data_IF_299479059376
#
_entry.id   IF_299479059376
#
_cell.length_a   1.000
_cell.length_b   1.000
_cell.length_c   1.000
_cell.angle_alpha   90.00
_cell.angle_beta   90.00
_cell.angle_gamma   90.00
#
_symmetry.space_group_name_H-M   'P 1'
#
loop_
_entity.id
_entity.type
_entity.pdbx_description
1 polymer ?
#
# COMPACT_ATOMS: atom_id res chain seq x y z
N UNK A 1 53.91 -78.72 -13.21
CA UNK A 1 53.37 -77.17 -12.47
C UNK A 1 52.85 -76.29 -13.74
N UNK A 2 51.67 -76.09 -13.39
CA UNK A 2 51.15 -74.89 -14.24
C UNK A 2 50.57 -74.51 -13.48
N UNK A 3 51.40 -72.62 -13.24
CA UNK A 3 50.45 -72.08 -12.51
C UNK A 3 49.59 -70.97 -13.50
N UNK A 4 48.03 -70.43 -13.17
CA UNK A 4 47.02 -69.44 -13.78
C UNK A 4 47.07 -68.48 -13.14
N UNK A 5 47.35 -67.32 -13.85
CA UNK A 5 47.25 -65.71 -13.16
C UNK A 5 45.86 -65.60 -13.73
N UNK A 6 44.90 -65.11 -12.93
CA UNK A 6 43.96 -64.55 -13.11
C UNK A 6 44.08 -62.72 -13.39
N UNK A 7 43.55 -62.26 -14.46
CA UNK A 7 43.78 -61.14 -14.09
C UNK A 7 42.39 -60.50 -13.85
N UNK A 8 42.38 -59.15 -12.86
CA UNK A 8 41.48 -58.66 -12.51
C UNK A 8 41.26 -57.26 -13.23
N UNK A 9 40.15 -57.04 -13.74
CA UNK A 9 39.73 -55.87 -14.74
C UNK A 9 39.18 -55.16 -13.80
N UNK A 10 39.91 -53.60 -13.62
CA UNK A 10 39.19 -52.60 -12.13
C UNK A 10 38.14 -51.65 -13.55
N UNK A 11 36.77 -51.81 -13.52
CA UNK A 11 36.13 -50.62 -14.31
C UNK A 11 36.14 -49.64 -13.38
N UNK A 12 36.82 -48.01 -13.59
CA UNK A 12 36.48 -46.91 -13.13
C UNK A 12 35.52 -46.52 -13.47
N UNK A 13 33.95 -46.87 -12.74
CA UNK A 13 32.65 -45.95 -12.76
C UNK A 13 32.76 -44.22 -12.71
N UNK A 14 32.74 -43.71 -13.84
CA UNK A 14 32.47 -42.22 -13.41
C UNK A 14 31.14 -41.70 -13.04
N UNK A 15 31.36 -41.44 -11.87
CA UNK A 15 29.66 -40.89 -11.37
C UNK A 15 30.16 -39.11 -11.71
N UNK A 16 29.03 -39.16 -13.09
CA UNK A 16 28.47 -37.83 -13.35
C UNK A 16 27.75 -37.05 -12.27
N UNK A 17 28.07 -36.08 -11.39
CA UNK A 17 27.41 -35.44 -10.60
C UNK A 17 26.33 -34.33 -11.41
N UNK A 18 25.29 -34.73 -11.74
CA UNK A 18 24.64 -33.65 -12.02
C UNK A 18 24.11 -32.54 -11.00
N UNK A 19 24.61 -31.25 -11.16
CA UNK A 19 24.51 -29.93 -10.38
C UNK A 19 22.92 -29.53 -10.48
N UNK A 20 21.72 -30.43 -10.03
CA UNK A 20 20.81 -29.89 -9.87
C UNK A 20 20.76 -28.31 -8.79
N UNK A 21 20.85 -27.30 -10.69
CA UNK A 21 20.51 -26.13 -10.24
C UNK A 21 18.66 -26.14 -9.00
N UNK A 22 18.88 -26.15 -8.18
CA UNK A 22 17.58 -25.51 -7.40
C UNK A 22 17.29 -24.29 -7.52
N UNK A 23 17.28 -23.66 -8.63
CA UNK A 23 16.46 -22.35 -8.99
C UNK A 23 14.84 -22.66 -8.21
N UNK A 24 14.91 -21.99 -6.99
CA UNK A 24 13.87 -21.90 -6.44
C UNK A 24 13.03 -20.60 -7.17
N UNK A 25 12.04 -21.53 -7.29
CA UNK A 25 10.92 -20.37 -8.57
C UNK A 25 10.49 -20.11 -7.26
N UNK A 26 10.94 -18.76 -7.01
CA UNK A 26 10.09 -17.86 -6.20
C UNK A 26 8.54 -17.65 -6.92
N UNK A 27 7.70 -18.05 -6.01
CA UNK A 27 6.14 -18.65 -6.41
C UNK A 27 6.02 -16.58 -6.67
N UNK A 28 4.43 -16.63 -7.32
CA UNK A 28 4.27 -15.49 -7.67
C UNK A 28 4.11 -14.36 -6.64
N UNK A 29 4.73 -12.91 -6.95
CA UNK A 29 4.74 -12.51 -5.68
C UNK A 29 3.74 -11.82 -4.61
N UNK A 30 2.68 -12.00 -5.36
CA UNK A 30 1.32 -11.94 -4.62
C UNK A 30 1.37 -13.36 -3.26
N UNK A 31 1.85 -14.03 -3.53
CA UNK A 31 1.59 -15.26 -2.46
C UNK A 31 2.84 -14.91 -1.30
N UNK A 32 3.29 -13.94 -1.76
CA UNK A 32 4.14 -13.55 -0.32
C UNK A 32 3.71 -12.45 0.44
N UNK A 33 2.10 -11.95 0.46
CA UNK A 33 1.59 -11.24 1.11
C UNK A 33 1.19 -11.71 2.06
N UNK A 34 1.14 -11.45 3.17
CA UNK A 34 1.16 -11.61 4.52
C UNK A 34 -0.61 -11.10 5.10
N UNK A 35 -1.77 -11.30 5.21
CA UNK A 35 -2.35 -10.55 6.03
C UNK A 35 -2.35 -10.11 7.57
N UNK A 36 -1.87 -11.28 8.09
CA UNK A 36 -1.26 -11.36 9.61
C UNK A 36 -0.34 -9.85 9.61
N UNK A 37 0.76 -10.13 9.00
CA UNK A 37 1.86 -9.30 8.90
C UNK A 37 1.44 -7.43 8.78
N UNK A 38 0.03 -7.19 7.94
CA UNK A 38 -0.33 -6.67 7.55
C UNK A 38 -1.44 -5.48 8.61
N UNK A 39 -2.14 -6.92 9.49
CA UNK A 39 -3.13 -6.71 10.61
C UNK A 39 -1.81 -6.27 11.95
N UNK A 40 -0.80 -7.07 11.91
CA UNK A 40 0.21 -6.76 13.49
C UNK A 40 0.66 -5.19 13.57
N UNK A 41 0.69 -4.86 11.87
CA UNK A 41 0.57 -2.97 11.47
C UNK A 41 -0.30 -2.47 11.91
N UNK A 42 -1.16 -2.63 11.51
CA UNK A 42 -2.51 -2.20 12.01
C UNK A 42 -2.44 -1.99 13.56
N UNK A 43 -2.53 -2.94 14.61
CA UNK A 43 -2.32 -2.84 15.70
C UNK A 43 -1.12 -1.86 16.40
N UNK A 44 -0.24 -1.88 15.68
CA UNK A 44 0.75 -1.46 16.13
C UNK A 44 0.59 0.24 16.05
N UNK A 45 -0.09 0.90 15.22
CA UNK A 45 -0.80 2.04 14.87
C UNK A 45 -1.95 2.24 16.44
N UNK A 46 -2.86 1.20 16.00
CA UNK A 46 -3.71 1.74 17.08
C UNK A 46 -2.99 1.43 18.50
N UNK A 47 -2.08 0.77 18.85
CA UNK A 47 -1.73 0.86 20.26
C UNK A 47 -1.22 2.25 20.28
N UNK A 48 -0.90 3.46 19.42
CA UNK A 48 -0.17 4.52 19.61
C UNK A 48 -1.61 5.66 20.39
N UNK A 49 -2.88 4.86 20.14
CA UNK A 49 -4.10 5.91 20.31
C UNK A 49 -4.42 6.66 19.04
N UNK A 50 -5.85 7.79 19.45
CA UNK A 50 -5.61 8.61 18.41
C UNK A 50 -4.76 9.45 17.83
N UNK A 51 -4.79 8.93 16.26
CA UNK A 51 -2.91 9.88 15.69
C UNK A 51 -3.51 11.45 14.32
N UNK A 52 -4.13 12.44 15.21
CA UNK A 52 -4.88 13.48 14.42
C UNK A 52 -3.38 13.98 13.84
N UNK A 53 -3.57 14.85 12.87
CA UNK A 53 -2.44 15.54 12.24
C UNK A 53 -2.20 16.81 13.53
N UNK A 54 -0.98 16.79 13.65
CA UNK A 54 0.00 17.38 14.89
C UNK A 54 0.27 17.30 16.18
N UNK A 55 -0.15 15.89 16.36
CA UNK A 55 -0.03 15.32 17.86
C UNK A 55 1.17 14.12 18.20
N UNK A 56 1.48 14.24 18.88
CA UNK A 56 2.68 13.16 19.30
C UNK A 56 2.58 11.62 19.22
N UNK A 57 1.41 11.18 18.93
CA UNK A 57 0.91 10.26 18.34
C UNK A 57 1.31 9.76 17.18
N UNK A 58 0.97 10.45 15.85
CA UNK A 58 0.75 11.16 14.58
C UNK A 58 2.54 10.65 14.58
N UNK A 59 3.10 11.23 14.81
CA UNK A 59 5.08 11.45 15.07
C UNK A 59 5.46 10.02 15.21
N UNK A 60 4.96 9.91 16.44
CA UNK A 60 5.11 7.90 16.36
C UNK A 60 4.47 7.26 15.46
N UNK A 61 3.81 7.37 15.04
CA UNK A 61 3.10 6.47 13.70
C UNK A 61 4.03 6.76 12.64
N UNK A 62 4.20 8.19 12.39
CA UNK A 62 5.70 8.44 11.28
C UNK A 62 6.74 7.66 11.05
N UNK A 63 7.46 8.07 12.43
CA UNK A 63 8.95 7.01 12.94
C UNK A 63 8.58 5.81 12.80
N UNK A 64 7.60 5.07 13.22
CA UNK A 64 7.15 3.74 13.03
C UNK A 64 7.11 3.17 11.35
N UNK A 65 6.54 4.11 10.37
CA UNK A 65 6.15 3.99 9.02
C UNK A 65 7.72 3.81 8.87
N UNK A 66 8.56 5.02 8.85
CA UNK A 66 9.52 5.19 8.52
C UNK A 66 10.55 3.89 9.21
N UNK A 67 10.97 3.33 9.69
CA UNK A 67 11.37 2.32 10.39
C UNK A 67 10.95 1.02 9.53
N UNK A 68 9.79 0.89 9.44
CA UNK A 68 9.50 -0.62 9.00
C UNK A 68 9.78 -0.37 7.76
N UNK A 69 9.87 0.42 6.87
CA UNK A 69 10.17 0.96 5.46
C UNK A 69 11.66 0.91 5.16
N UNK A 70 12.14 2.01 6.16
CA UNK A 70 13.88 1.31 5.65
C UNK A 70 14.60 -0.12 6.14
N UNK A 71 13.89 -0.86 7.12
CA UNK A 71 14.21 -1.96 7.57
C UNK A 71 13.78 -2.85 6.00
N UNK A 72 12.69 -2.39 5.25
CA UNK A 72 12.48 -3.38 3.98
C UNK A 72 13.25 -2.59 2.95
N UNK A 73 14.28 -1.73 3.08
CA UNK A 73 15.26 -1.18 2.04
C UNK A 73 14.96 0.22 1.01
N UNK A 74 13.72 0.58 1.63
CA UNK A 74 13.35 1.66 0.98
C UNK A 74 13.89 2.84 1.73
N UNK A 75 13.79 4.48 0.80
CA UNK A 75 14.42 5.65 1.33
C UNK A 75 13.20 6.47 1.23
N UNK A 76 13.36 6.72 2.97
CA UNK A 76 11.71 7.64 2.60
C UNK A 76 12.15 8.77 3.14
N UNK A 77 11.67 9.59 2.70
CA UNK A 77 11.28 11.66 2.30
C UNK A 77 10.25 12.12 2.84
N UNK A 78 10.35 12.91 4.23
CA UNK A 78 9.41 13.54 5.03
C UNK A 78 8.98 14.81 3.93
N UNK A 79 8.15 15.03 3.23
CA UNK A 79 7.63 16.09 2.56
C UNK A 79 7.01 16.93 3.62
N UNK A 80 7.32 17.63 4.55
CA UNK A 80 6.54 18.91 5.24
C UNK A 80 6.66 20.09 4.77
N UNK A 81 5.00 20.11 4.92
CA UNK A 81 4.04 21.68 4.58
C UNK A 81 3.80 22.44 5.69
N UNK A 82 3.13 23.42 5.68
CA UNK A 82 2.18 24.17 6.40
C UNK A 82 1.00 24.98 5.72
N UNK A 83 -0.50 24.36 6.17
CA UNK A 83 -1.68 24.73 5.39
C UNK A 83 -2.46 25.41 6.71
N UNK A 84 -3.12 26.34 5.99
CA UNK A 84 -4.58 26.87 6.54
C UNK A 84 -5.86 25.78 7.05
N UNK A 85 -6.16 25.70 8.56
CA UNK A 85 -7.18 24.78 8.88
C UNK A 85 -8.02 25.63 9.38
N UNK A 86 -9.23 25.55 9.82
CA UNK A 86 -10.49 26.38 10.16
C UNK A 86 -10.01 25.75 11.73
N UNK A 87 -8.71 25.43 12.19
CA UNK A 87 -8.43 25.23 13.84
C UNK A 87 -7.26 26.17 13.93
N UNK A 88 -6.56 26.95 12.55
CA UNK A 88 -5.58 27.41 12.83
C UNK A 88 -4.31 27.05 11.76
N UNK A 89 -3.10 27.45 11.58
CA UNK A 89 -1.98 27.02 10.94
C UNK A 89 -1.61 25.99 11.51
N UNK A 90 -1.26 25.12 10.76
CA UNK A 90 -0.94 23.81 10.66
C UNK A 90 0.21 23.12 10.11
N UNK A 91 1.28 22.26 10.88
CA UNK A 91 2.15 21.69 9.91
C UNK A 91 2.07 19.91 9.65
N UNK A 92 1.80 19.41 8.04
CA UNK A 92 1.22 18.38 7.90
C UNK A 92 2.83 17.65 7.10
N UNK A 93 2.98 16.42 7.71
CA UNK A 93 4.03 15.61 6.86
C UNK A 93 3.54 14.08 5.98
N UNK A 94 3.71 14.26 4.63
CA UNK A 94 3.83 13.40 3.81
C UNK A 94 4.90 12.76 3.80
N UNK A 95 5.14 11.29 3.74
CA UNK A 95 5.88 10.66 4.13
C UNK A 95 6.13 9.52 2.39
N UNK A 96 6.87 10.13 1.80
CA UNK A 96 7.12 9.36 0.58
C UNK A 96 8.27 8.07 0.23
N UNK A 97 7.90 7.29 0.02
CA UNK A 97 8.95 5.97 0.04
C UNK A 97 9.26 5.70 -1.74
N UNK A 98 10.69 5.63 -1.85
CA UNK A 98 11.45 4.99 -3.22
C UNK A 98 12.25 3.87 -3.03
N UNK A 99 12.57 2.84 -3.60
CA UNK A 99 13.49 1.97 -3.84
C UNK A 99 14.57 2.10 -4.39
N UNK A 100 15.45 2.03 -3.97
CA UNK A 100 16.93 2.24 -4.50
C UNK A 100 17.59 3.36 -4.75
N UNK A 101 18.80 3.66 -5.61
CA UNK A 101 19.44 4.67 -5.24
C UNK A 101 19.90 5.47 -6.44
N UNK A 102 18.61 5.60 -7.34
CA UNK A 102 19.02 5.83 -9.18
C UNK A 102 18.09 8.05 -8.67
N UNK A 103 19.11 8.30 -8.22
CA UNK A 103 18.77 10.11 -8.44
C UNK A 103 18.11 10.61 -9.81
N UNK A 104 18.59 9.32 -10.82
CA UNK A 104 17.78 9.36 -12.31
C UNK A 104 16.71 8.57 -12.10
N UNK A 105 15.99 9.90 -11.61
CA UNK A 105 14.18 9.76 -11.79
C UNK A 105 13.97 8.95 -13.23
N UNK A 106 13.65 7.85 -13.11
CA UNK A 106 12.69 6.92 -14.18
C UNK A 106 11.26 7.57 -14.51
N UNK A 107 10.80 7.71 -15.36
CA UNK A 107 9.65 8.33 -15.90
C UNK A 107 8.89 6.77 -15.72
N UNK A 108 7.33 6.86 -15.01
CA UNK A 108 6.99 5.71 -14.90
C UNK A 108 6.56 5.53 -13.92
N UNK A 109 6.37 6.16 -12.72
CA UNK A 109 6.39 5.37 -11.33
C UNK A 109 4.72 5.39 -11.18
N UNK A 110 4.14 4.29 -10.26
CA UNK A 110 3.00 3.98 -10.19
C UNK A 110 3.05 3.87 -8.81
N UNK A 111 1.87 4.76 -8.10
CA UNK A 111 1.67 5.34 -6.69
C UNK A 111 0.70 4.33 -6.04
N UNK A 112 0.97 4.03 -4.74
CA UNK A 112 0.50 3.03 -3.69
C UNK A 112 0.21 4.12 -2.72
N UNK A 113 -1.12 4.62 -2.36
CA UNK A 113 -1.22 5.29 -1.39
C UNK A 113 -2.66 5.09 -0.33
N UNK A 114 -2.23 5.47 0.73
CA UNK A 114 -2.67 5.75 2.08
C UNK A 114 -2.80 6.78 3.02
N UNK A 115 -3.98 7.31 3.78
CA UNK A 115 -3.37 8.54 4.93
C UNK A 115 -3.37 7.24 6.02
N UNK A 116 -2.44 8.04 7.25
CA UNK A 116 -1.83 7.35 8.59
C UNK A 116 -2.30 8.27 9.49
N UNK A 117 -3.00 9.85 9.24
CA UNK A 117 -3.64 10.23 10.55
C UNK A 117 -4.92 9.95 10.46
N UNK A 118 -5.57 10.16 11.68
CA UNK A 118 -7.12 9.72 12.06
C UNK A 118 -7.66 11.34 12.11
N UNK A 119 -9.12 10.98 12.08
CA UNK A 119 -10.10 12.27 12.81
C UNK A 119 -9.70 12.73 13.95
N UNK A 120 -9.95 14.09 14.29
CA UNK A 120 -10.01 14.59 15.67
C UNK A 120 -11.54 14.54 16.37
N UNK A 121 -12.10 14.11 17.15
CA UNK A 121 -12.94 14.26 17.99
C UNK A 121 -12.85 14.75 19.55
N UNK A 122 -13.90 15.38 20.06
CA UNK A 122 -14.09 15.67 21.15
C UNK A 122 -14.25 15.04 21.93
N UNK A 123 -15.37 14.12 21.81
CA UNK A 123 -16.16 13.30 22.46
C UNK A 123 -16.07 11.93 22.92
N UNK A 124 -15.26 11.74 21.39
CA UNK A 124 -14.41 10.38 21.35
C UNK A 124 -13.54 10.18 20.98
N UNK A 125 -13.13 8.96 21.48
CA UNK A 125 -11.34 8.36 21.42
C UNK A 125 -12.01 7.18 20.31
N UNK A 126 -11.51 8.01 19.39
CA UNK A 126 -11.24 7.54 17.39
C UNK A 126 -10.25 6.92 17.47
N UNK A 127 -9.93 6.00 16.95
CA UNK A 127 -8.55 4.72 16.76
C UNK A 127 -8.10 4.74 15.86
N UNK A 128 -9.58 4.95 14.62
CA UNK A 128 -9.37 4.93 13.25
C UNK A 128 -8.44 3.19 12.75
N UNK A 129 -8.74 2.26 13.34
CA UNK A 129 -8.51 1.12 12.98
C UNK A 129 -8.75 0.33 11.31
N UNK A 130 -9.93 0.59 10.88
CA UNK A 130 -10.08 0.44 9.71
C UNK A 130 -9.72 2.19 8.61
N UNK A 131 -9.81 3.10 9.18
CA UNK A 131 -10.04 4.55 8.84
C UNK A 131 -8.41 4.87 9.33
N UNK A 132 -7.52 4.86 8.03
CA UNK A 132 -6.06 5.21 8.40
C UNK A 132 -5.32 3.99 8.47
N UNK A 133 -5.78 3.40 9.67
CA UNK A 133 -5.00 2.48 10.22
C UNK A 133 -4.88 0.92 9.08
N UNK A 134 -5.96 0.51 8.63
CA UNK A 134 -5.50 -1.18 7.79
C UNK A 134 -5.16 -0.50 5.80
N UNK A 135 -5.19 0.80 5.88
CA UNK A 135 -4.93 1.00 4.29
C UNK A 135 -3.11 0.96 4.89
N UNK A 136 -2.81 1.89 6.23
CA UNK A 136 -1.39 1.87 6.26
C UNK A 136 -0.88 0.81 6.63
N UNK A 137 -1.53 -0.31 7.43
CA UNK A 137 -0.84 -1.72 7.27
C UNK A 137 -0.72 -2.43 6.73
N UNK A 138 -1.27 -2.50 5.53
CA UNK A 138 -1.51 -2.91 4.49
C UNK A 138 -0.26 -2.69 3.68
N UNK A 139 -0.13 -1.31 3.39
CA UNK A 139 1.08 -0.54 2.61
C UNK A 139 2.71 -0.98 3.19
N UNK A 140 2.50 -1.00 4.37
CA UNK A 140 4.22 -1.60 4.79
C UNK A 140 4.07 -2.70 4.05
N UNK A 141 3.03 -3.57 4.55
CA UNK A 141 3.37 -5.15 4.35
C UNK A 141 3.36 -5.10 2.77
N UNK A 142 3.01 -4.65 2.09
CA UNK A 142 3.27 -4.65 0.62
C UNK A 142 4.93 -3.96 0.30
N UNK A 143 5.32 -2.72 1.19
CA UNK A 143 6.64 -2.45 0.96
C UNK A 143 7.28 -3.99 0.83
N UNK A 144 7.30 -4.44 2.35
CA UNK A 144 7.84 -5.93 2.39
C UNK A 144 8.09 -6.53 1.29
N UNK A 145 6.90 -6.77 0.81
CA UNK A 145 6.80 -7.70 -0.18
C UNK A 145 7.47 -6.92 -1.79
N UNK A 146 7.58 -5.93 -2.52
CA UNK A 146 7.87 -5.35 -3.37
C UNK A 146 9.18 -5.75 -3.18
N UNK A 147 9.86 -5.26 -2.28
CA UNK A 147 11.34 -5.57 -1.65
C UNK A 147 12.07 -6.88 -2.32
N UNK A 148 11.35 -7.53 -1.97
CA UNK A 148 11.39 -8.96 -2.88
C UNK A 148 12.27 -9.18 -3.83
N UNK A 149 11.89 -8.20 -4.69
CA UNK A 149 11.93 -8.12 -6.20
C UNK A 149 12.12 -6.37 -6.53
N UNK A 150 13.75 -6.05 -6.22
CA UNK A 150 14.30 -4.78 -6.22
C UNK A 150 13.46 -3.90 -7.50
N UNK A 151 13.66 -4.80 -8.62
CA UNK A 151 13.22 -3.93 -10.19
C UNK A 151 11.65 -3.71 -10.53
N UNK A 152 10.93 -4.56 -9.75
CA UNK A 152 9.59 -4.20 -9.27
C UNK A 152 9.27 -2.57 -8.40
N UNK A 153 10.05 -3.16 -7.75
CA UNK A 153 10.03 -1.79 -5.99
C UNK A 153 10.62 -0.44 -6.83
N UNK A 154 11.64 -0.39 -7.79
CA UNK A 154 12.14 0.57 -8.00
C UNK A 154 11.05 1.56 -8.73
N UNK A 155 10.33 0.51 -9.66
CA UNK A 155 8.98 1.46 -10.71
C UNK A 155 7.69 1.66 -9.46
N UNK A 156 7.72 1.58 -7.94
CA UNK A 156 6.09 2.12 -7.43
C UNK A 156 7.08 3.39 -6.63
N UNK A 157 5.97 3.98 -5.92
CA UNK A 157 6.55 4.68 -4.91
C UNK A 157 5.56 4.81 -4.21
N UNK A 158 5.96 4.77 -2.59
CA UNK A 158 4.82 4.34 -1.52
C UNK A 158 4.36 6.14 -0.70
N UNK A 159 3.29 6.24 -1.04
CA UNK A 159 2.84 7.59 -0.15
C UNK A 159 1.83 7.40 0.99
N UNK A 160 1.93 8.24 2.09
CA UNK A 160 1.35 7.79 2.98
C UNK A 160 0.82 9.69 3.43
N UNK A 161 -0.09 9.87 3.31
CA UNK A 161 -0.83 10.84 3.52
C UNK A 161 -1.21 11.46 5.15
N UNK A 162 -0.74 12.64 5.24
CA UNK A 162 -1.12 13.39 6.60
C UNK A 162 -1.73 14.41 5.98
N UNK A 163 -3.24 14.75 7.25
CA UNK A 163 -4.40 15.55 7.42
C UNK A 163 -5.16 14.88 5.81
N UNK A 164 -5.60 13.80 5.17
CA UNK A 164 -6.50 14.00 4.74
C UNK A 164 -7.62 13.42 5.57
N UNK A 165 -7.68 13.71 6.68
CA UNK A 165 -9.00 13.91 7.66
C UNK A 165 -9.52 15.09 8.13
N UNK A 166 -10.71 15.89 7.46
CA UNK A 166 -10.71 17.09 7.95
C UNK A 166 -10.99 17.84 9.32
N UNK A 167 -10.95 18.66 9.26
CA UNK A 167 -10.79 19.31 11.12
C UNK A 167 -12.09 19.37 12.09
N UNK A 168 -13.11 19.78 10.58
CA UNK A 168 -14.35 20.15 10.85
C UNK A 168 -15.29 19.27 10.07
N UNK A 169 -15.60 19.54 9.19
CA UNK A 169 -15.95 19.25 8.03
C UNK A 169 -15.39 19.40 6.38
N UNK A 170 -15.78 17.85 5.90
CA UNK A 170 -15.19 18.00 4.15
C UNK A 170 -15.23 19.03 3.17
N UNK A 171 -14.37 19.89 2.98
CA UNK A 171 -14.79 20.73 2.09
C UNK A 171 -13.28 20.46 1.29
N UNK A 172 -13.32 21.67 -0.20
CA UNK A 172 -12.20 21.79 -0.86
C UNK A 172 -11.11 22.54 -0.08
N UNK A 173 -11.50 22.96 0.96
CA UNK A 173 -10.23 23.56 1.58
C UNK A 173 -10.14 22.72 3.06
N UNK A 174 -10.56 21.72 3.65
CA UNK A 174 -10.52 20.91 4.75
C UNK A 174 -10.62 19.49 4.88
N UNK A 175 -9.95 18.87 4.88
CA UNK A 175 -9.37 17.49 4.31
C UNK A 175 -8.21 17.36 3.48
N UNK A 176 -8.08 16.50 3.07
CA UNK A 176 -7.33 16.10 1.89
C UNK A 176 -5.76 17.29 1.84
N UNK A 177 -5.05 17.71 3.06
CA UNK A 177 -3.81 18.31 3.24
C UNK A 177 -2.70 17.75 2.21
N UNK A 178 -2.66 16.47 2.37
CA UNK A 178 -1.36 15.91 2.27
C UNK A 178 -1.69 15.48 0.61
N UNK A 179 -2.44 14.88 0.44
CA UNK A 179 -2.62 15.13 -1.10
C UNK A 179 -3.07 16.12 -2.44
N UNK A 180 -3.70 16.88 -1.19
CA UNK A 180 -3.75 18.32 -2.26
C UNK A 180 -2.39 18.97 -2.43
N UNK A 181 -1.09 19.04 -1.65
CA UNK A 181 0.22 19.49 -2.01
C UNK A 181 0.50 18.43 -2.19
N UNK A 182 0.81 17.33 -2.35
CA UNK A 182 1.55 16.60 -3.53
C UNK A 182 1.23 17.08 -4.78
N UNK A 183 -0.40 16.53 -5.22
CA UNK A 183 -0.85 17.15 -6.43
C UNK A 183 0.16 18.74 -7.36
N UNK A 184 -0.06 19.35 -6.25
CA UNK A 184 0.44 20.54 -6.91
C UNK A 184 1.75 20.68 -6.71
N UNK A 185 2.89 20.06 -5.83
CA UNK A 185 4.36 19.72 -6.37
C UNK A 185 4.51 19.33 -7.41
N UNK A 186 3.67 17.99 -7.93
CA UNK A 186 3.76 17.61 -9.05
C UNK A 186 3.25 18.04 -10.30
N UNK A 187 1.70 18.92 -10.16
CA UNK A 187 1.74 19.94 -10.86
C UNK A 187 2.93 20.83 -11.59
N UNK A 188 3.22 21.86 -10.26
CA UNK A 188 3.76 23.02 -10.27
C UNK A 188 5.33 22.35 -11.17
N UNK A 189 5.70 20.85 -10.82
CA UNK A 189 7.37 20.94 -10.96
C UNK A 189 6.97 20.18 -12.49
N UNK A 190 5.80 20.30 -13.11
CA UNK A 190 5.63 19.50 -14.46
C UNK A 190 5.60 18.41 -14.56
N UNK A 191 5.57 17.48 -13.09
CA UNK A 191 6.22 15.72 -13.31
C UNK A 191 4.99 14.91 -13.30
N UNK A 192 3.48 15.66 -13.47
CA UNK A 192 2.45 14.86 -13.19
C UNK A 192 2.16 14.12 -14.18
N UNK A 193 2.41 14.39 -16.05
CA UNK A 193 2.71 13.42 -17.04
C UNK A 193 4.07 12.20 -16.73
N UNK A 194 4.71 12.30 -15.85
CA UNK A 194 5.59 11.25 -15.72
C UNK A 194 4.99 9.90 -14.75
N UNK A 195 3.70 9.99 -13.81
CA UNK A 195 3.30 9.22 -12.79
C UNK A 195 2.24 8.57 -14.20
N UNK A 196 2.52 7.02 -14.47
CA UNK A 196 1.81 6.12 -14.65
C UNK A 196 0.38 6.19 -14.64
N UNK A 197 -0.05 6.15 -13.11
CA UNK A 197 -1.26 6.34 -12.70
C UNK A 197 -1.13 5.41 -10.78
N UNK A 198 -2.09 5.66 -10.08
CA UNK A 198 -1.93 4.65 -8.57
C UNK A 198 -2.99 3.96 -8.55
N UNK A 199 -2.91 3.18 -6.88
CA UNK A 199 -4.03 2.79 -6.14
C UNK A 199 -4.07 3.44 -4.57
N UNK A 200 -5.09 3.87 -4.61
CA UNK A 200 -5.13 4.61 -3.17
C UNK A 200 -6.01 3.36 -2.26
N UNK A 201 -5.71 3.06 -1.28
CA UNK A 201 -6.41 2.17 -0.24
C UNK A 201 -7.33 2.78 0.99
N UNK A 202 -7.98 3.15 1.07
CA UNK A 202 -8.68 3.59 2.73
C UNK A 202 -10.13 2.42 3.26
N UNK A 203 -9.79 2.27 4.48
CA UNK A 203 -10.72 1.81 5.12
C UNK A 203 -10.78 -0.03 4.57
N UNK A 204 -9.73 -0.70 3.85
CA UNK A 204 -9.88 -1.85 3.35
C UNK A 204 -10.05 -3.20 4.37
N UNK A 205 -9.73 -3.31 5.53
CA UNK A 205 -9.68 -4.15 6.63
C UNK A 205 -11.07 -4.70 7.40
N UNK A 206 -11.96 -4.61 6.74
CA UNK A 206 -13.36 -4.73 7.48
C UNK A 206 -13.33 -5.98 7.78
N UNK A 207 -13.92 -6.98 8.69
CA UNK A 207 -14.57 -7.92 8.57
C UNK A 207 -15.48 -8.75 7.25
N UNK A 208 -16.65 -8.04 7.62
CA UNK A 208 -17.16 -7.90 6.51
C UNK A 208 -17.01 -7.03 5.03
N UNK A 209 -16.20 -7.58 4.54
CA UNK A 209 -15.36 -6.78 3.14
C UNK A 209 -16.13 -6.96 1.97
N UNK A 210 -16.21 -5.70 1.93
CA UNK A 210 -16.64 -5.25 0.03
C UNK A 210 -16.29 -3.70 -0.09
N UNK A 211 -15.22 -4.23 -1.33
CA UNK A 211 -14.48 -3.59 -1.52
C UNK A 211 -15.49 -2.87 -2.45
N UNK A 212 -15.47 -0.97 -2.98
CA UNK A 212 -16.07 -0.49 -3.45
C UNK A 212 -14.82 0.26 -4.45
N UNK A 213 -15.62 0.31 -5.69
CA UNK A 213 -14.85 1.56 -6.33
C UNK A 213 -15.77 2.68 -6.93
N UNK A 214 -15.23 4.01 -6.73
CA UNK A 214 -16.11 4.93 -7.05
C UNK A 214 -16.31 4.79 -8.81
N UNK A 215 -17.47 5.68 -8.90
CA UNK A 215 -17.63 5.22 -9.90
C UNK A 215 -17.35 5.91 -11.36
N UNK A 216 -16.39 6.93 -11.19
CA UNK A 216 -15.49 7.77 -11.87
C UNK A 216 -14.09 7.33 -11.85
N UNK A 217 -13.72 6.44 -10.97
CA UNK A 217 -12.47 5.45 -10.84
C UNK A 217 -11.66 5.10 -12.83
N UNK A 218 -10.90 5.80 -13.05
CA UNK A 218 -10.31 5.24 -14.20
C UNK A 218 -10.56 4.29 -14.77
N UNK A 219 -11.07 4.03 -15.96
CA UNK A 219 -12.09 2.40 -16.43
C UNK A 219 -11.04 1.62 -16.93
N UNK A 220 -9.67 1.81 -17.22
CA UNK A 220 -8.29 1.18 -17.63
C UNK A 220 -7.93 0.27 -15.97
N UNK A 221 -7.31 1.26 -14.69
CA UNK A 221 -7.31 0.25 -13.58
C UNK A 221 -8.55 -0.15 -13.05
N UNK A 222 -9.66 0.53 -12.89
CA UNK A 222 -11.12 -0.23 -12.30
C UNK A 222 -11.17 -2.28 -13.39
N UNK A 223 -11.10 -2.11 -14.79
CA UNK A 223 -11.13 -3.22 -15.27
C UNK A 223 -10.10 -4.30 -14.56
N UNK A 224 -8.42 -3.47 -14.51
CA UNK A 224 -7.45 -4.92 -14.61
C UNK A 224 -7.48 -4.79 -12.88
N UNK A 225 -7.96 -4.42 -12.03
CA UNK A 225 -8.27 -4.48 -10.81
C UNK A 225 -9.30 -5.71 -10.52
N UNK A 226 -10.73 -5.53 -11.22
CA UNK A 226 -11.61 -6.70 -11.33
C UNK A 226 -11.33 -7.87 -11.87
N UNK A 227 -10.58 -7.78 -12.92
CA UNK A 227 -9.59 -9.09 -13.65
C UNK A 227 -8.64 -9.68 -12.58
N UNK A 228 -7.86 -8.84 -12.13
CA UNK A 228 -6.92 -9.58 -10.71
C UNK A 228 -7.54 -10.23 -9.69
N UNK A 229 -9.09 -9.77 -9.45
CA UNK A 229 -9.92 -10.01 -8.27
C UNK A 229 -10.19 -11.36 -8.61
N UNK A 230 -11.03 -11.88 -10.16
CA UNK A 230 -11.14 -12.85 -10.78
C UNK A 230 -10.30 -14.37 -11.06
N UNK A 231 -9.13 -13.49 -11.56
CA UNK A 231 -7.70 -14.07 -11.17
C UNK A 231 -7.45 -14.97 -10.27
N UNK A 232 -7.83 -14.45 -9.42
CA UNK A 232 -7.73 -14.83 -7.92
C UNK A 232 -9.02 -15.52 -7.00
N UNK A 233 -9.49 -15.13 -7.28
CA UNK A 233 -11.10 -15.78 -7.22
C UNK A 233 -11.87 -15.17 -6.14
N UNK A 234 -11.56 -14.17 -6.08
CA UNK A 234 -12.12 -12.85 -4.97
C UNK A 234 -12.81 -11.77 -5.32
N UNK A 235 -13.53 -11.90 -6.79
CA UNK A 235 -14.34 -10.73 -7.31
C UNK A 235 -15.39 -10.64 -6.51
N UNK A 236 -16.18 -11.76 -6.03
CA UNK A 236 -16.97 -11.52 -5.20
C UNK A 236 -16.51 -10.27 -3.76
N UNK A 237 -16.00 -9.85 -3.40
CA UNK A 237 -15.55 -8.98 -2.78
C UNK A 237 -14.98 -7.44 -2.87
N UNK A 238 -15.60 -7.13 -5.03
CA UNK A 238 -14.99 -5.94 -5.01
C UNK A 238 -16.18 -5.62 -6.08
N UNK A 239 -16.57 -4.71 -5.85
CA UNK A 239 -18.05 -3.85 -7.05
C UNK A 239 -17.85 -2.84 -7.08
N UNK A 240 -18.76 -1.97 -7.68
CA UNK A 240 -18.56 -0.39 -7.82
C UNK A 240 -19.64 -0.15 -6.68
N UNK A 241 -18.72 1.39 -6.06
CA UNK A 241 -19.53 2.17 -5.01
C UNK A 241 -20.90 2.58 -6.03
N UNK A 242 -22.15 2.67 -5.44
CA UNK A 242 -23.12 3.35 -5.65
C UNK A 242 -22.96 4.74 -6.05
N UNK A 243 -22.44 5.47 -5.78
CA UNK A 243 -22.24 6.98 -5.69
C UNK A 243 -20.61 7.14 -5.70
N UNK A 244 -20.42 8.52 -6.37
CA UNK A 244 -19.06 9.28 -6.08
C UNK A 244 -18.30 9.49 -4.41
N UNK A 245 -17.08 9.49 -4.73
CA UNK A 245 -16.72 9.40 -3.60
C UNK A 245 -15.30 11.03 -3.24
N UNK A 246 -15.17 11.77 -2.33
CA UNK A 246 -14.20 12.17 -2.32
C UNK A 246 -13.17 12.13 -1.56
N UNK A 247 -12.20 11.48 -2.22
CA UNK A 247 -10.57 11.36 -0.84
C UNK A 247 -9.40 11.51 -1.79
N UNK A 248 -8.35 11.04 -1.48
CA UNK A 248 -6.81 11.65 -2.12
C UNK A 248 -6.26 11.26 -3.03
N UNK A 249 -7.07 10.43 -3.78
CA UNK A 249 -7.27 9.85 -5.13
C UNK A 249 -7.33 11.39 -6.17
N UNK A 250 -8.51 12.06 -5.70
CA UNK A 250 -9.38 13.08 -6.14
C UNK A 250 -8.41 14.26 -6.83
N UNK A 251 -7.13 14.77 -6.01
CA UNK A 251 -6.25 15.86 -6.22
C UNK A 251 -5.41 15.26 -7.40
N UNK A 252 -4.94 14.26 -7.51
CA UNK A 252 -4.85 13.24 -8.45
C UNK A 252 -5.11 13.41 -9.84
N UNK A 253 -6.25 12.86 -10.00
CA UNK A 253 -7.33 12.82 -10.74
C UNK A 253 -7.20 13.92 -11.34
N UNK A 254 -7.43 15.39 -10.72
CA UNK A 254 -7.73 16.74 -11.13
C UNK A 254 -6.57 16.99 -12.16
N UNK A 255 -5.48 16.59 -11.84
CA UNK A 255 -4.21 17.25 -12.42
C UNK A 255 -3.97 16.41 -13.51
N UNK A 256 -4.58 14.94 -13.46
CA UNK A 256 -4.89 13.88 -15.08
C UNK A 256 -3.94 13.06 -14.69
N UNK A 257 -3.31 12.59 -13.18
CA UNK A 257 -3.03 11.53 -13.24
C UNK A 257 -3.81 10.52 -12.40
N UNK A 258 -4.25 9.04 -13.43
CA UNK A 258 -5.42 7.84 -12.86
C UNK A 258 -4.67 7.23 -11.34
N UNK A 259 -5.63 7.73 -10.35
CA UNK A 259 -5.70 6.98 -9.38
C UNK A 259 -7.05 6.62 -9.31
N UNK A 260 -7.33 5.01 -8.98
CA UNK A 260 -8.56 4.20 -8.59
C UNK A 260 -8.25 4.03 -6.84
N UNK A 261 -9.55 4.46 -6.31
CA UNK A 261 -9.58 4.34 -4.98
C UNK A 261 -10.44 2.84 -4.75
N UNK A 262 -9.82 1.96 -3.85
CA UNK A 262 -10.36 0.89 -3.01
C UNK A 262 -10.45 1.05 -1.64
N UNK A 263 -11.90 1.19 -1.94
CA UNK A 263 -12.74 1.49 -0.27
C UNK A 263 -13.95 0.87 0.08
N UNK A 264 -13.68 0.35 1.35
CA UNK A 264 -15.39 -0.43 1.93
C UNK A 264 -16.01 0.66 2.69
N UNK A 265 -16.68 1.45 2.28
CA UNK A 265 -17.74 2.32 2.59
C UNK A 265 -18.92 2.12 3.55
N UNK A 266 -19.39 0.88 3.03
CA UNK A 266 -20.16 0.42 3.81
C UNK A 266 -19.69 -0.26 4.89
N UNK A 267 -18.94 0.90 6.15
CA UNK A 267 -18.77 0.40 6.95
C UNK A 267 -19.42 1.29 7.88
N UNK A 268 -20.22 0.89 8.98
CA UNK A 268 -20.97 1.42 10.28
C UNK A 268 -20.21 1.93 11.48
N UNK A 269 -19.26 1.74 11.61
CA UNK A 269 -18.09 1.83 12.35
C UNK A 269 -17.05 3.50 11.94
N UNK A 270 -17.27 3.81 10.71
CA UNK A 270 -16.60 4.85 10.26
C UNK A 270 -16.86 5.99 11.13
N UNK A 271 -15.88 6.77 11.41
CA UNK A 271 -16.02 7.84 12.23
C UNK A 271 -16.69 8.22 13.52
N UNK A 272 -16.75 6.59 14.15
CA UNK A 272 -16.94 6.74 15.85
C UNK A 272 -16.35 5.92 16.92
N UNK A 273 -16.51 5.92 17.95
CA UNK A 273 -15.47 5.30 18.67
C UNK A 273 -15.35 3.52 18.82
N UNK A 274 -16.39 3.16 17.87
CA UNK A 274 -16.44 1.37 17.41
C UNK A 274 -14.99 0.92 16.19
N UNK A 275 -14.41 2.02 15.79
CA UNK A 275 -13.57 1.96 14.55
C UNK A 275 -12.68 1.38 15.53
N UNK A 276 -12.13 -0.17 15.82
CA UNK A 276 -11.37 -0.88 16.69
C UNK A 276 -10.75 -2.02 15.58
N UNK A 277 -9.81 -2.15 16.50
CA UNK A 277 -9.09 -3.18 16.04
C UNK A 277 -10.20 -4.90 15.70
N UNK A 278 -11.04 -4.51 16.32
CA UNK A 278 -11.93 -6.14 16.50
C UNK A 278 -12.61 -6.01 15.31
N UNK A 279 -12.37 -4.89 14.47
CA UNK A 279 -13.41 -4.60 13.25
C UNK A 279 -12.54 -5.32 11.82
N UNK A 280 -11.50 -5.39 12.26
CA UNK A 280 -9.89 -5.78 10.85
C UNK A 280 -10.11 -6.84 11.34
N UNK A 281 -10.00 -7.69 10.01
CA UNK A 281 -9.50 -9.10 9.58
C UNK A 281 -8.21 -9.23 8.58
N UNK A 282 -7.62 -9.79 9.47
CA UNK A 282 -6.32 -9.97 8.67
C UNK A 282 -6.21 -10.91 7.30
N UNK A 283 -7.40 -11.74 7.39
CA UNK A 283 -8.29 -12.32 5.56
C UNK A 283 -8.73 -11.13 4.64
N UNK A 284 -9.84 -10.07 5.01
CA UNK A 284 -9.63 -8.80 4.49
C UNK A 284 -8.47 -8.25 4.02
N UNK A 285 -7.62 -8.04 4.54
CA UNK A 285 -5.89 -7.23 4.57
C UNK A 285 -5.61 -8.57 3.18
N UNK A 286 -5.58 -10.13 3.39
CA UNK A 286 -4.85 -10.82 2.79
C UNK A 286 -5.55 -10.37 1.31
N UNK A 287 -6.92 -10.55 1.20
CA UNK A 287 -7.57 -10.36 -0.31
C UNK A 287 -7.13 -9.35 -0.87
N UNK A 288 -7.09 -8.28 0.12
CA UNK A 288 -6.94 -6.79 -0.56
C UNK A 288 -5.53 -7.00 -1.18
N UNK A 289 -4.58 -6.92 -0.48
CA UNK A 289 -3.06 -6.87 -0.36
C UNK A 289 -2.74 -7.37 -1.75
N UNK A 290 -3.37 -9.15 -1.66
CA UNK A 290 -3.11 -9.90 -3.10
C UNK A 290 -3.40 -9.46 -4.57
N UNK A 291 -4.98 -9.40 -4.40
CA UNK A 291 -5.29 -8.77 -5.56
C UNK A 291 -4.80 -7.49 -5.98
N UNK A 292 -4.18 -6.38 -5.33
CA UNK A 292 -3.34 -5.01 -5.78
C UNK A 292 -2.10 -5.59 -5.90
N UNK A 293 -2.08 -6.48 -5.24
CA UNK A 293 -0.19 -6.98 -6.09
C UNK A 293 -0.28 -7.76 -7.49
N UNK A 294 -1.51 -8.94 -7.59
CA UNK A 294 -1.56 -9.74 -9.10
C UNK A 294 -1.56 -8.25 -9.70
N UNK A 295 -2.65 -7.40 -9.38
CA UNK A 295 -2.88 -6.43 -10.86
C UNK A 295 -1.71 -5.24 -11.06
N UNK A 296 -0.92 -4.90 -9.82
CA UNK A 296 0.17 -4.05 -9.82
C UNK A 296 1.42 -5.09 -11.10
N UNK A 297 1.79 -6.17 -10.83
CA UNK A 297 2.48 -7.34 -11.33
C UNK A 297 2.05 -7.54 -12.98
N UNK A 298 0.72 -7.64 -13.07
CA UNK A 298 0.56 -8.53 -14.36
C UNK A 298 -0.04 -7.46 -15.23
N UNK A 299 -0.79 -6.13 -14.89
CA UNK A 299 -1.08 -5.34 -15.56
C UNK A 299 -0.05 -4.05 -15.77
N UNK A 300 -0.24 -3.25 -14.42
CA UNK A 300 0.38 -1.97 -14.24
C UNK A 300 1.97 -1.58 -14.31
N UNK A 301 2.46 -2.51 -13.89
CA UNK A 301 3.91 -2.76 -14.43
C UNK A 301 4.81 -3.24 -15.22
N UNK A 302 3.59 -4.06 -16.24
CA UNK A 302 4.52 -4.34 -17.73
C UNK A 302 4.52 -3.45 -18.82
#
# INVERSE_FOLDING_TARGET
>A
MRCSLSRVLFLATLAILSVQSCSSRTGPLWESFSGEKAFAHVQQLVDLGPRPAGSEALEKSRLYIIDQLQSAGWTVTRSEFSDQTPRGKMTFVNLIARFGTNEKKESGQFLLCSHYDTKTFETIRFVGANDGGSSTGLLIEMARVLAMRPALAAKVELLFFDGEEAFENFTATDGLYGSRHFAAELRDSGKAKSVRGGILFDMIGDKSLDITLPPDSPADLARNIFAAADALGQRAYFTYLGGGITDDHTPLNQIGIPVIDLIDFDFPPWHSADDTLDKISAESLQIVGRVALYDLVQFELK
#
